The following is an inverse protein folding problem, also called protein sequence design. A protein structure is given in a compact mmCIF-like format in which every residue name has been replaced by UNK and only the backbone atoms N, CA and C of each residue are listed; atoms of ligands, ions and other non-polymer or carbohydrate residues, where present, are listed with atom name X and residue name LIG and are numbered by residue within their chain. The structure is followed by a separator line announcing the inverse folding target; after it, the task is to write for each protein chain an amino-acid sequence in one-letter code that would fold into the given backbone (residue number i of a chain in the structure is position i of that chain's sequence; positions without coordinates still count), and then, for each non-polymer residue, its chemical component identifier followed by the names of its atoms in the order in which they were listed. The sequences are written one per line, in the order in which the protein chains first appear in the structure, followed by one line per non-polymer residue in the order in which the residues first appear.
data_IF_833101446881
#
_entry.id   IF_833101446881
#
_cell.length_a   1.000
_cell.length_b   1.000
_cell.length_c   1.000
_cell.angle_alpha   90.00
_cell.angle_beta   90.00
_cell.angle_gamma   90.00
#
_symmetry.space_group_name_H-M   'P 1'
#
loop_
_entity.id
_entity.type
_entity.pdbx_description
1 polymer ?
#
# COMPACT_ATOMS: atom_id res chain seq x y z
N UNK A 1 -13.35 -2.07 15.09
CA UNK A 1 -12.13 -2.30 15.22
C UNK A 1 -10.85 -2.20 14.03
N UNK A 2 -10.66 -1.67 13.30
CA UNK A 2 -10.02 -1.72 11.72
C UNK A 2 -8.47 -2.96 12.24
N UNK A 3 -8.65 -4.31 11.57
CA UNK A 3 -7.15 -4.85 11.65
C UNK A 3 -6.76 -4.15 10.70
N UNK A 4 -4.91 -4.42 10.89
CA UNK A 4 -4.16 -4.16 10.64
C UNK A 4 -3.70 -5.06 9.38
N UNK A 5 -3.67 -4.96 8.23
CA UNK A 5 -3.22 -6.11 7.27
C UNK A 5 -2.19 -5.31 6.31
N UNK A 6 -0.85 -6.44 6.54
CA UNK A 6 0.50 -6.10 5.46
C UNK A 6 -0.27 -6.50 4.11
N UNK A 7 0.16 -5.51 3.31
CA UNK A 7 -0.04 -6.04 1.88
C UNK A 7 1.71 -5.49 0.77
N UNK A 8 1.22 -7.07 0.35
CA UNK A 8 3.18 -6.82 0.01
C UNK A 8 2.89 -7.06 -1.65
N UNK A 9 3.58 -5.87 -1.97
CA UNK A 9 3.82 -6.15 -3.61
C UNK A 9 3.21 -5.10 -4.32
N UNK A 10 3.47 -4.47 -5.14
CA UNK A 10 2.32 -3.50 -5.75
C UNK A 10 0.99 -4.28 -6.01
N UNK A 11 1.05 -5.29 -6.93
CA UNK A 11 -0.32 -6.19 -6.94
C UNK A 11 -1.63 -5.69 -5.96
N UNK A 12 -0.66 -6.68 -4.84
CA UNK A 12 -2.00 -6.61 -3.65
C UNK A 12 -1.96 -5.09 -3.12
N UNK A 13 -1.62 -4.32 -3.28
CA UNK A 13 -1.60 -2.93 -2.86
C UNK A 13 -2.41 -2.34 -3.84
N UNK A 14 -2.15 -2.01 -5.13
CA UNK A 14 -3.41 -1.67 -6.20
C UNK A 14 -4.37 -2.47 -6.24
N UNK A 15 -4.74 -3.97 -6.12
CA UNK A 15 -6.17 -4.66 -6.19
C UNK A 15 -6.51 -4.05 -4.46
N UNK A 16 -6.09 -3.92 -3.37
CA UNK A 16 -7.12 -3.39 -1.96
C UNK A 16 -7.50 -1.92 -2.56
N UNK A 17 -6.43 -1.07 -3.02
CA UNK A 17 -6.85 0.57 -2.60
C UNK A 17 -7.93 0.61 -4.35
N UNK A 18 -7.59 0.05 -5.43
CA UNK A 18 -8.31 0.02 -6.33
C UNK A 18 -7.81 0.92 -7.57
N UNK A 19 -6.54 1.61 -7.14
CA UNK A 19 -5.74 2.56 -7.99
C UNK A 19 -4.40 2.01 -8.76
N UNK A 20 -4.08 2.56 -9.82
CA UNK A 20 -3.11 2.25 -10.48
C UNK A 20 -1.97 2.39 -9.78
N UNK A 21 -0.89 1.80 -9.73
CA UNK A 21 0.82 2.19 -9.90
C UNK A 21 0.87 3.17 -9.96
N UNK A 22 1.30 4.09 -11.07
CA UNK A 22 1.72 5.07 -11.24
C UNK A 22 0.91 6.37 -10.69
N UNK A 23 -0.76 6.22 -10.30
CA UNK A 23 -1.37 6.72 -9.56
C UNK A 23 -1.10 7.13 -8.05
N UNK A 24 -0.43 5.59 -7.83
CA UNK A 24 -0.58 5.73 -6.14
C UNK A 24 0.88 6.51 -5.79
N UNK A 25 2.28 6.63 -6.66
CA UNK A 25 2.96 6.99 -6.94
C UNK A 25 3.03 8.54 -6.78
N UNK A 26 2.28 9.14 -7.70
CA UNK A 26 2.09 9.73 -8.22
C UNK A 26 1.04 10.67 -7.21
N UNK A 27 0.21 10.13 -6.14
CA UNK A 27 -0.55 11.10 -4.98
C UNK A 27 0.86 10.31 -3.46
N UNK A 28 1.58 10.52 -3.43
CA UNK A 28 2.56 9.82 -2.54
C UNK A 28 1.82 8.68 -1.51
N UNK A 29 1.33 7.71 -1.78
CA UNK A 29 0.54 6.57 -0.94
C UNK A 29 1.77 6.15 -0.27
N UNK A 30 1.32 6.18 1.14
CA UNK A 30 2.60 5.32 1.89
C UNK A 30 3.09 3.75 2.10
N UNK A 31 3.73 3.43 0.94
CA UNK A 31 3.91 2.39 0.82
C UNK A 31 6.06 2.61 1.68
N UNK A 32 6.02 1.33 1.96
CA UNK A 32 7.48 0.66 2.53
C UNK A 32 8.53 0.22 1.53
N UNK A 33 9.66 0.28 2.05
CA UNK A 33 10.23 -0.74 1.16
C UNK A 33 10.30 -1.96 2.03
N UNK A 34 10.35 -3.50 1.45
CA UNK A 34 10.41 -4.71 2.36
C UNK A 34 11.80 -5.11 2.00
N UNK A 35 12.54 -6.31 3.27
CA UNK A 35 13.53 -7.23 2.56
C UNK A 35 12.92 -8.22 1.77
N UNK A 36 13.58 -8.44 0.91
CA UNK A 36 12.91 -9.42 -0.51
C UNK A 36 12.86 -10.80 0.17
N UNK A 37 14.23 -10.63 0.56
CA UNK A 37 14.53 -12.30 1.60
C UNK A 37 13.09 -12.55 1.96
N UNK A 38 13.34 -11.90 3.17
CA UNK A 38 12.14 -11.74 4.15
C UNK A 38 10.68 -11.88 3.99
N UNK A 39 10.26 -10.79 2.36
CA UNK A 39 8.92 -10.97 2.42
C UNK A 39 8.74 -11.94 0.87
N UNK A 40 9.31 -12.92 0.36
CA UNK A 40 9.13 -13.59 -0.38
C UNK A 40 9.27 -13.03 -2.02
N UNK A 41 10.31 -12.30 -2.04
CA UNK A 41 11.02 -11.36 -3.22
C UNK A 41 9.94 -10.20 -3.21
N UNK A 42 9.18 -9.73 -2.41
CA UNK A 42 8.80 -8.58 -2.93
C UNK A 42 9.45 -7.17 -2.14
N UNK A 43 9.59 -6.15 -3.24
CA UNK A 43 10.45 -5.12 -2.42
C UNK A 43 9.29 -4.19 -1.63
N UNK A 44 8.07 -4.04 -2.06
CA UNK A 44 7.17 -2.79 -1.49
C UNK A 44 6.26 -3.96 -0.60
N UNK A 45 5.83 -3.18 0.17
CA UNK A 45 4.45 -3.78 1.04
C UNK A 45 3.86 -2.28 1.27
N UNK A 46 3.16 -2.39 1.94
CA UNK A 46 2.22 -1.40 2.59
C UNK A 46 0.96 -2.26 3.82
N UNK A 47 0.78 -1.07 4.90
CA UNK A 47 -0.50 -1.62 5.64
C UNK A 47 -1.69 -0.57 5.39
N UNK A 48 -3.00 -1.83 5.64
CA UNK A 48 -4.33 -1.63 5.23
C UNK A 48 -4.71 -0.09 5.86
N UNK A 49 -4.38 0.08 6.71
CA UNK A 49 -4.82 1.19 7.68
C UNK A 49 -4.12 2.56 7.62
N UNK A 50 -2.62 2.55 7.28
CA UNK A 50 -2.56 3.49 6.46
C UNK A 50 -2.99 4.19 4.44
N UNK A 51 -3.11 2.87 4.31
CA UNK A 51 -3.32 3.31 2.32
C UNK A 51 -5.08 3.77 3.06
N UNK A 52 -5.74 3.52 4.24
CA UNK A 52 -7.06 3.86 4.44
C UNK A 52 -7.55 5.39 4.68
N UNK A 53 -6.01 5.87 5.60
CA UNK A 53 -6.21 7.41 6.14
C UNK A 53 -5.63 7.90 5.17
N UNK A 54 -4.69 7.69 4.22
CA UNK A 54 -4.17 8.47 2.93
C UNK A 54 -5.55 8.99 1.85
N UNK A 55 -6.11 7.62 1.39
CA UNK A 55 -7.21 7.97 0.96
C UNK A 55 -8.47 8.86 1.59
N UNK A 56 -8.35 8.79 2.79
CA UNK A 56 -9.88 9.94 3.28
C UNK A 56 -8.73 10.93 2.79
N UNK A 57 -7.56 11.26 3.13
CA UNK A 57 -7.13 12.76 3.03
C UNK A 57 -6.82 13.37 2.01
N UNK A 58 -7.00 12.15 0.99
CA UNK A 58 -6.88 12.95 -0.09
C UNK A 58 -8.41 13.41 -0.79
N UNK A 59 -9.49 12.50 -0.28
CA UNK A 59 -10.91 13.04 -0.80
C UNK A 59 -11.28 13.86 -0.07
N UNK A 60 -10.78 14.61 1.04
CA UNK A 60 -11.67 15.88 1.90
C UNK A 60 -10.72 16.98 1.28
#
# INVERSE_FOLDING_TARGET
MNERKLLLGWKRITEYTGISHLLMIRYAYPVHDCDRSANHGYGVCAYTDELDAHREAISA
#
